data_IF_240730691277
#
_entry.id   IF_240730691277
#
_cell.length_a   1.000
_cell.length_b   1.000
_cell.length_c   1.000
_cell.angle_alpha   90.00
_cell.angle_beta   90.00
_cell.angle_gamma   90.00
#
_symmetry.space_group_name_H-M   'P 1'
#
loop_
_entity.id
_entity.type
_entity.pdbx_description
1 polymer ?
#
# COMPACT_ATOMS: atom_id res chain seq x y z
N UNK A 1 -1.16 -18.46 -8.39
CA UNK A 1 -0.26 -17.62 -7.92
C UNK A 1 -0.27 -16.82 -7.02
N UNK A 2 1.14 -16.22 -6.72
CA UNK A 2 1.26 -15.47 -5.19
C UNK A 2 0.95 -13.94 -6.14
N UNK A 3 -0.65 -13.32 -5.23
CA UNK A 3 -1.17 -12.31 -5.61
C UNK A 3 -0.42 -10.91 -4.75
N UNK A 4 0.74 -10.76 -4.95
CA UNK A 4 0.93 -9.91 -4.00
C UNK A 4 3.15 -10.27 -3.67
N UNK A 5 3.93 -8.95 -4.29
CA UNK A 5 4.93 -9.40 -4.09
C UNK A 5 5.85 -9.64 -2.69
N UNK A 6 6.45 -10.12 -2.69
CA UNK A 6 7.51 -10.75 -1.54
C UNK A 6 7.70 -9.11 -0.67
N UNK A 7 7.82 -9.00 0.39
CA UNK A 7 8.37 -7.85 1.40
C UNK A 7 9.40 -7.90 1.61
N UNK A 8 10.09 -6.81 1.77
CA UNK A 8 11.78 -6.40 1.51
C UNK A 8 12.09 -6.78 2.67
N UNK A 9 13.26 -7.13 2.64
CA UNK A 9 14.16 -8.09 4.15
C UNK A 9 13.86 -9.35 4.04
N UNK A 10 15.04 -10.04 4.15
CA UNK A 10 14.75 -11.39 4.62
C UNK A 10 15.65 -12.40 3.67
N UNK A 11 16.81 -11.64 2.96
CA UNK A 11 18.00 -12.58 1.76
C UNK A 11 19.08 -12.29 2.44
N UNK A 12 19.83 -13.43 2.85
CA UNK A 12 21.01 -13.77 3.48
C UNK A 12 21.47 -12.74 4.72
N UNK A 13 21.20 -13.87 5.99
CA UNK A 13 22.39 -14.50 6.82
C UNK A 13 22.04 -15.37 7.66
N UNK A 14 23.50 -16.04 7.51
CA UNK A 14 24.10 -16.98 7.91
C UNK A 14 23.99 -16.75 9.84
N UNK A 15 22.99 -17.55 10.05
CA UNK A 15 23.16 -17.12 11.46
C UNK A 15 24.21 -18.25 12.03
N UNK A 16 24.93 -17.45 12.90
CA UNK A 16 25.82 -18.02 13.79
C UNK A 16 25.88 -17.94 15.00
N UNK A 17 25.81 -19.27 15.78
CA UNK A 17 24.90 -19.31 17.23
C UNK A 17 25.18 -18.51 18.27
N UNK A 18 25.49 -16.96 18.67
CA UNK A 18 26.29 -16.72 19.37
C UNK A 18 25.99 -14.88 19.76
N UNK A 19 24.65 -14.72 18.83
CA UNK A 19 24.38 -13.15 18.66
C UNK A 19 23.06 -12.98 19.18
N UNK A 20 22.84 -12.10 20.15
CA UNK A 20 21.32 -11.06 20.67
C UNK A 20 20.57 -10.83 19.47
N UNK A 21 19.58 -11.30 18.81
CA UNK A 21 18.61 -11.46 18.41
C UNK A 21 18.22 -10.19 17.94
N UNK A 22 18.95 -9.68 16.45
CA UNK A 22 18.00 -9.12 15.57
C UNK A 22 16.90 -9.34 14.65
N UNK A 23 16.13 -10.01 15.53
CA UNK A 23 14.50 -10.28 14.45
C UNK A 23 14.22 -8.71 13.92
N UNK A 24 14.81 -8.33 12.57
CA UNK A 24 14.36 -7.62 11.29
C UNK A 24 13.36 -8.09 11.00
N UNK A 25 11.65 -8.17 12.08
CA UNK A 25 10.84 -8.01 11.77
C UNK A 25 10.68 -6.88 10.41
N UNK A 26 10.14 -8.03 8.91
CA UNK A 26 9.72 -7.54 7.79
C UNK A 26 8.52 -6.69 8.45
N UNK A 27 7.28 -6.21 8.06
CA UNK A 27 6.25 -5.79 8.21
C UNK A 27 5.32 -6.26 6.87
N UNK A 28 4.57 -7.46 7.26
CA UNK A 28 4.09 -8.38 6.00
C UNK A 28 3.11 -6.77 5.25
N UNK A 29 2.78 -7.44 4.25
CA UNK A 29 1.54 -6.54 3.64
C UNK A 29 0.03 -6.35 4.36
N UNK A 30 -0.16 -7.10 5.22
CA UNK A 30 -1.31 -6.50 6.16
C UNK A 30 -1.45 -5.39 7.09
N UNK A 31 0.16 -4.74 6.83
CA UNK A 31 0.39 -3.53 7.70
C UNK A 31 -0.51 -2.64 7.63
N UNK A 32 -0.45 -2.66 5.64
CA UNK A 32 -1.31 -1.41 5.35
C UNK A 32 -2.70 -1.13 5.83
N UNK A 33 -3.54 -2.04 6.49
CA UNK A 33 -4.59 -2.39 6.28
C UNK A 33 -4.55 -1.87 8.46
N UNK A 34 -4.04 -1.55 8.86
CA UNK A 34 -3.64 -1.30 10.53
C UNK A 34 -3.86 0.07 10.31
N UNK A 35 -5.00 0.13 11.60
CA UNK A 35 -4.35 2.08 12.20
C UNK A 35 -3.49 2.57 12.69
N UNK A 36 -2.47 2.06 13.11
CA UNK A 36 -1.37 2.48 13.64
C UNK A 36 -0.63 3.08 12.30
N UNK A 37 0.12 4.78 12.66
CA UNK A 37 0.99 5.07 11.74
C UNK A 37 1.80 5.47 12.62
N UNK A 38 3.00 5.02 12.66
CA UNK A 38 4.48 5.44 13.09
C UNK A 38 5.59 5.02 12.55
N UNK A 39 6.42 6.03 12.99
CA UNK A 39 7.91 5.47 11.95
C UNK A 39 8.49 4.12 12.08
N UNK A 40 8.59 3.35 10.82
CA UNK A 40 8.91 1.94 10.59
C UNK A 40 7.37 1.10 10.64
N UNK A 41 6.40 1.38 10.67
CA UNK A 41 5.47 0.25 11.05
C UNK A 41 4.51 0.75 9.52
N UNK A 42 5.33 0.21 8.28
CA UNK A 42 5.09 0.26 7.20
C UNK A 42 5.30 -1.18 6.51
N UNK A 43 4.17 -1.44 5.27
CA UNK A 43 4.38 -2.76 4.55
C UNK A 43 5.99 -1.88 3.23
N UNK A 44 6.79 -2.71 3.30
CA UNK A 44 7.99 -2.50 2.42
C UNK A 44 8.24 -3.46 1.14
N UNK A 45 8.86 -2.85 0.40
CA UNK A 45 8.98 -3.96 -0.89
C UNK A 45 9.97 -3.60 -1.47
N UNK A 46 10.95 -3.91 -2.52
CA UNK A 46 11.89 -3.65 -2.84
C UNK A 46 11.67 -2.79 -4.15
N UNK A 47 12.51 -2.13 -4.53
CA UNK A 47 12.57 -0.92 -5.00
C UNK A 47 11.03 -0.20 -5.31
N UNK A 48 11.00 0.62 -6.97
CA UNK A 48 9.51 1.57 -6.80
C UNK A 48 8.90 0.96 -7.16
N UNK A 49 8.42 -0.39 -7.62
CA UNK A 49 6.90 -0.47 -8.52
C UNK A 49 6.68 -1.80 -7.67
N UNK A 50 5.73 -1.94 -7.04
CA UNK A 50 5.10 -3.18 -6.39
C UNK A 50 3.40 -3.09 -5.96
N UNK A 51 3.04 -4.06 -5.95
CA UNK A 51 1.19 -4.61 -5.43
C UNK A 51 0.91 -4.83 -4.65
N UNK A 52 -0.60 -4.93 -4.54
CA UNK A 52 -1.35 -5.67 -3.22
C UNK A 52 -2.73 -5.70 -3.29
N UNK A 53 -3.05 -6.68 -3.38
CA UNK A 53 -4.70 -7.37 -3.31
C UNK A 53 -5.06 -7.35 -2.33
N UNK A 54 -6.13 -6.54 -1.82
CA UNK A 54 -7.11 -6.26 -0.78
C UNK A 54 -8.41 -6.74 -0.85
N UNK A 55 -8.76 -7.85 -0.19
CA UNK A 55 -10.15 -8.24 -0.03
C UNK A 55 -10.95 -7.64 0.99
N UNK A 56 -11.95 -7.41 0.56
CA UNK A 56 -13.18 -6.18 1.44
C UNK A 56 -13.51 -7.49 1.99
N UNK A 57 -14.18 -7.11 3.65
CA UNK A 57 -15.04 -7.65 4.15
C UNK A 57 -16.17 -8.19 3.18
N UNK A 58 -17.08 -7.21 2.44
CA UNK A 58 -17.85 -7.20 1.96
C UNK A 58 -17.62 -6.64 0.56
N UNK A 59 -19.03 -6.83 -0.22
CA UNK A 59 -19.00 -6.60 -1.88
C UNK A 59 -19.22 -4.36 -1.89
N UNK A 60 -18.70 -3.44 -2.22
CA UNK A 60 -19.14 -2.14 -2.74
C UNK A 60 -18.94 -1.91 -3.55
N UNK A 61 -19.48 -0.47 -4.04
CA UNK A 61 -18.70 0.58 -5.02
C UNK A 61 -17.91 1.37 -4.23
N UNK A 62 -16.61 0.87 -4.51
CA UNK A 62 -15.82 1.63 -4.42
C UNK A 62 -15.75 3.65 -4.76
N UNK A 63 -15.76 4.21 -3.71
CA UNK A 63 -16.24 5.72 -4.03
C UNK A 63 -14.66 6.37 -3.64
N UNK A 64 -13.85 6.36 -2.87
CA UNK A 64 -12.57 6.70 -3.05
C UNK A 64 -11.48 5.82 -2.12
N UNK A 65 -10.30 6.65 -2.25
CA UNK A 65 -9.05 5.83 -1.64
C UNK A 65 -8.52 6.45 -0.73
N UNK A 66 -8.29 6.61 0.77
CA UNK A 66 -7.32 7.28 1.38
C UNK A 66 -5.41 6.53 1.99
N UNK A 67 -5.17 7.41 1.14
CA UNK A 67 -3.08 6.75 1.62
C UNK A 67 -2.99 7.85 2.57
N UNK A 68 -2.10 6.86 3.64
CA UNK A 68 -1.48 7.69 4.73
C UNK A 68 0.01 7.34 4.64
N UNK A 69 0.78 8.30 4.79
CA UNK A 69 2.23 7.86 4.98
C UNK A 69 2.94 9.02 6.42
N UNK A 70 3.73 9.33 6.98
CA UNK A 70 4.35 9.79 7.35
C UNK A 70 5.21 11.27 7.33
N UNK A 71 4.88 12.56 8.21
CA UNK A 71 5.83 13.06 7.91
C UNK A 71 7.35 13.57 7.75
N UNK A 72 7.88 14.78 7.00
CA UNK A 72 9.16 14.52 7.28
C UNK A 72 9.58 14.84 8.43
N UNK A 73 9.11 15.39 9.32
CA UNK A 73 8.91 15.92 11.04
C UNK A 73 9.08 15.01 11.78
N UNK A 74 8.55 13.89 11.28
CA UNK A 74 8.15 12.42 12.30
C UNK A 74 9.37 11.54 11.67
N UNK A 75 10.24 11.42 10.68
CA UNK A 75 10.85 10.80 9.83
C UNK A 75 12.60 10.40 10.87
N UNK A 76 12.90 9.73 11.22
CA UNK A 76 14.03 9.65 11.77
C UNK A 76 15.32 9.87 11.01
N UNK A 77 15.18 9.61 9.10
CA UNK A 77 16.12 9.90 8.70
C UNK A 77 15.60 11.46 8.02
N UNK A 78 14.83 12.22 8.44
CA UNK A 78 14.20 13.56 7.78
C UNK A 78 13.83 13.08 6.47
N UNK A 79 13.77 11.86 5.82
CA UNK A 79 13.08 11.94 4.18
C UNK A 79 11.95 11.07 4.50
N UNK A 80 11.24 11.26 3.20
CA UNK A 80 10.24 10.48 2.56
C UNK A 80 10.60 9.75 0.94
N UNK A 81 11.18 10.06 0.75
CA UNK A 81 11.91 9.39 -0.74
C UNK A 81 11.25 7.90 -0.98
N UNK A 82 11.21 7.21 0.01
CA UNK A 82 10.49 5.63 0.33
C UNK A 82 8.95 5.89 0.07
N UNK A 83 7.94 7.16 -0.10
CA UNK A 83 6.92 7.06 0.30
C UNK A 83 6.42 6.78 -1.30
N UNK A 84 5.09 6.04 -1.33
CA UNK A 84 4.71 6.03 -2.87
C UNK A 84 4.31 7.23 -3.55
N UNK A 85 4.49 7.76 -5.25
CA UNK A 85 4.27 8.66 -5.82
C UNK A 85 3.12 8.48 -6.68
N UNK A 86 3.28 8.00 -7.94
CA UNK A 86 2.73 7.33 -8.40
C UNK A 86 1.84 6.22 -8.56
N UNK A 87 0.53 5.50 -8.19
CA UNK A 87 0.11 4.75 -8.24
C UNK A 87 -1.54 4.26 -8.60
N UNK A 88 -1.57 3.00 -9.23
CA UNK A 88 -2.99 2.86 -9.63
C UNK A 88 -3.92 2.06 -8.87
N UNK A 89 -5.20 2.30 -9.12
CA UNK A 89 -5.99 1.33 -8.55
C UNK A 89 -6.85 0.93 -8.91
N UNK A 90 -6.87 -0.72 -9.13
CA UNK A 90 -7.59 -1.46 -9.92
C UNK A 90 -8.74 -2.20 -9.53
N UNK A 91 -10.14 -2.65 -10.16
CA UNK A 91 -10.78 -3.68 -9.58
C UNK A 91 -10.53 -4.95 -9.99
N UNK A 92 -10.68 -5.77 -9.19
CA UNK A 92 -10.45 -7.80 -9.78
C UNK A 92 -11.87 -8.25 -9.52
N UNK A 93 -12.57 -8.87 -10.56
CA UNK A 93 -13.59 -9.47 -10.08
C UNK A 93 -13.55 -11.03 -10.09
N UNK A 94 -13.97 -12.12 -10.09
CA UNK A 94 -14.00 -13.42 -9.50
C UNK A 94 -13.72 -13.75 -10.79
N UNK A 95 -13.64 -13.20 -12.31
CA UNK A 95 -12.70 -14.12 -13.14
C UNK A 95 -11.64 -13.92 -13.40
N UNK A 96 -10.80 -12.82 -11.96
CA UNK A 96 -9.33 -12.42 -12.42
C UNK A 96 -9.33 -11.08 -13.25
N UNK A 97 -10.13 -10.93 -13.88
CA UNK A 97 -10.54 -9.39 -14.83
C UNK A 97 -10.39 -8.25 -14.11
N UNK A 98 -8.78 -7.57 -14.40
CA UNK A 98 -8.93 -6.31 -13.57
C UNK A 98 -9.74 -4.90 -14.82
N UNK A 99 -10.22 -4.30 -13.77
CA UNK A 99 -10.55 -2.81 -14.27
C UNK A 99 -10.17 -1.48 -13.43
N UNK A 100 -9.32 -1.37 -14.35
CA UNK A 100 -8.42 0.31 -14.19
C UNK A 100 -9.52 1.08 -13.46
N UNK A 101 -9.48 1.76 -12.28
CA UNK A 101 -10.23 2.96 -11.68
C UNK A 101 -9.64 4.26 -12.09
N UNK A 102 -8.09 3.93 -11.67
CA UNK A 102 -7.42 5.19 -12.02
C UNK A 102 -5.76 5.39 -11.72
N UNK A 103 -5.48 6.23 -12.23
CA UNK A 103 -3.77 6.85 -11.92
C UNK A 103 -3.89 7.98 -10.82
N UNK A 104 -3.35 7.91 -9.98
CA UNK A 104 -2.94 9.24 -8.96
C UNK A 104 -1.32 9.43 -8.58
N UNK A 105 -1.89 10.27 -7.78
CA UNK A 105 -0.18 10.87 -7.36
C UNK A 105 -0.22 11.36 -5.87
N UNK A 106 0.29 10.36 -5.26
CA UNK A 106 0.57 11.12 -3.64
C UNK A 106 1.29 12.69 -3.42
N UNK A 107 1.17 12.87 -2.97
CA UNK A 107 2.19 14.36 -2.87
C UNK A 107 2.78 14.52 -1.22
N UNK A 108 4.04 14.23 -0.97
CA UNK A 108 5.00 14.76 0.26
C UNK A 108 4.52 15.78 0.72
N UNK A 109 4.42 16.90 -0.07
CA UNK A 109 4.30 18.25 0.53
C UNK A 109 2.98 18.63 0.78
N UNK A 110 1.93 17.51 0.77
CA UNK A 110 0.41 17.97 1.56
C UNK A 110 0.38 16.98 2.68
N UNK A 111 -0.97 16.83 3.39
CA UNK A 111 -1.46 16.33 4.32
C UNK A 111 -0.79 15.12 4.32
N UNK A 112 -0.74 14.61 5.23
CA UNK A 112 -0.41 12.73 5.89
C UNK A 112 -1.33 11.90 5.40
N UNK A 113 -2.57 12.52 5.15
CA UNK A 113 -3.72 11.26 4.36
C UNK A 113 -4.41 12.60 3.40
N UNK A 114 -4.10 11.57 2.48
CA UNK A 114 -4.77 12.27 1.46
C UNK A 114 -5.34 11.38 0.68
N UNK A 115 -7.38 12.09 0.04
CA UNK A 115 -8.11 11.12 -0.41
C UNK A 115 -8.22 11.40 -1.50
N UNK A 116 -8.37 10.58 -2.26
CA UNK A 116 -8.29 10.41 -4.04
C UNK A 116 -10.09 9.74 -4.79
N UNK A 117 -10.70 10.21 -5.04
CA UNK A 117 -11.83 9.93 -5.48
C UNK A 117 -12.10 9.07 -6.75
N UNK A 118 -13.00 7.97 -6.74
CA UNK A 118 -13.27 7.82 -8.06
C UNK A 118 -14.05 8.32 -8.78
N UNK A 119 -14.11 8.58 -10.38
CA UNK A 119 -14.29 8.92 -11.17
C UNK A 119 -15.60 8.38 -11.98
N UNK A 120 -15.33 7.14 -12.46
CA UNK A 120 -16.13 6.01 -12.96
C UNK A 120 -16.87 5.64 -12.05
N UNK A 121 -18.46 6.22 -12.64
CA UNK A 121 -19.47 5.09 -12.43
C UNK A 121 -19.62 3.66 -12.69
N UNK A 122 -19.67 2.66 -11.82
CA UNK A 122 -19.33 1.32 -11.47
C UNK A 122 -20.59 0.81 -11.23
N UNK A 123 -20.87 -0.57 -12.96
CA UNK A 123 -22.30 -1.25 -12.96
C UNK A 123 -22.29 -2.53 -11.84
N UNK A 124 -21.42 -2.85 -11.02
CA UNK A 124 -21.31 -3.56 -9.83
C UNK A 124 -20.60 -3.41 -8.93
N UNK A 125 -21.00 -4.08 -7.67
CA UNK A 125 -20.37 -4.37 -6.77
C UNK A 125 -19.25 -5.14 -6.74
N UNK A 126 -17.74 -5.16 -6.07
CA UNK A 126 -16.59 -5.61 -6.19
C UNK A 126 -15.74 -5.82 -4.86
N UNK A 127 -15.26 -6.64 -4.34
CA UNK A 127 -14.63 -7.44 -3.33
C UNK A 127 -13.09 -6.94 -3.44
N UNK A 128 -12.23 -7.24 -4.54
CA UNK A 128 -11.57 -7.46 -4.07
C UNK A 128 -10.61 -5.95 -5.22
N UNK A 129 -9.22 -5.36 -4.18
CA UNK A 129 -9.11 -3.86 -4.97
C UNK A 129 -8.06 -4.24 -5.04
N UNK A 130 -7.09 -4.00 -6.26
CA UNK A 130 -5.28 -3.77 -6.51
C UNK A 130 -5.43 -2.62 -6.17
N UNK A 131 -4.31 -2.34 -5.51
CA UNK A 131 -3.20 -1.06 -5.23
C UNK A 131 -2.01 -1.32 -5.84
N UNK A 132 -1.65 -0.22 -7.06
CA UNK A 132 0.04 -0.63 -7.46
C UNK A 132 0.54 0.51 -7.45
N UNK A 133 1.60 0.26 -7.09
CA UNK A 133 2.97 1.48 -6.82
C UNK A 133 3.48 1.45 -8.42
N UNK A 134 3.57 2.89 -9.15
CA UNK A 134 4.40 2.77 -10.20
C UNK A 134 5.53 3.49 -10.15
N UNK A 135 5.81 4.28 -9.05
CA UNK A 135 6.61 5.15 -8.47
C UNK A 135 6.70 5.53 -7.09
N UNK A 136 8.02 6.01 -6.58
CA UNK A 136 8.36 6.18 -5.24
C UNK A 136 8.95 7.94 -5.23
N UNK A 137 8.89 8.50 -4.36
CA UNK A 137 9.76 9.63 -4.29
C UNK A 137 11.09 10.13 -4.38
N UNK A 138 12.06 8.68 -4.89
CA UNK A 138 13.19 9.05 -5.23
C UNK A 138 14.42 8.11 -4.63
N UNK A 139 13.74 6.97 -3.25
CA UNK A 139 14.25 6.11 -3.06
C UNK A 139 14.62 4.67 -3.97
N UNK A 140 16.06 4.47 -3.99
CA UNK A 140 16.73 3.46 -4.65
C UNK A 140 16.13 2.62 -4.52
N UNK A 141 16.78 1.73 -3.02
CA UNK A 141 16.06 0.75 -3.23
C UNK A 141 15.13 -0.17 -2.37
N UNK A 142 13.89 0.41 -1.73
CA UNK A 142 12.48 0.29 -1.29
C UNK A 142 11.63 1.97 -1.47
N UNK A 143 10.55 1.01 -1.41
CA UNK A 143 8.70 1.49 -1.31
C UNK A 143 8.56 1.33 0.17
N UNK A 144 8.22 2.13 0.77
CA UNK A 144 7.24 1.89 2.33
C UNK A 144 5.58 2.58 1.92
N UNK A 145 4.69 1.31 2.08
CA UNK A 145 3.57 1.76 2.66
C UNK A 145 2.78 1.73 3.70
N UNK A 146 2.28 2.93 4.66
CA UNK A 146 1.83 3.12 5.70
C UNK A 146 0.60 2.45 6.02
N UNK A 147 -0.68 2.77 5.39
CA UNK A 147 -1.80 2.62 5.03
C UNK A 147 -2.74 2.96 4.20
N UNK A 148 -3.46 2.20 3.33
CA UNK A 148 -4.73 2.16 2.46
C UNK A 148 -5.51 1.84 3.16
N UNK A 149 -6.87 3.13 3.08
CA UNK A 149 -8.04 2.93 3.16
C UNK A 149 -8.73 2.68 2.00
N UNK A 150 -10.13 1.96 1.92
CA UNK A 150 -11.29 2.00 0.64
C UNK A 150 -12.50 2.40 1.57
N UNK A 151 -13.17 3.15 0.28
CA UNK A 151 -14.25 4.06 1.09
C UNK A 151 -15.39 3.96 -0.42
N UNK A 152 -16.53 2.70 0.00
CA UNK A 152 -17.45 3.12 -1.10
C UNK A 152 -19.26 2.34 -0.11
N UNK A 153 -19.80 2.43 -1.28
CA UNK A 153 -20.97 2.19 -0.48
C UNK A 153 -21.48 0.82 -1.09
N UNK A 154 -22.20 0.00 0.48
CA UNK A 154 -22.02 -1.44 0.50
C UNK A 154 -24.16 -1.34 -0.24
N UNK A 155 -24.27 -2.65 -1.01
CA UNK A 155 -25.91 -2.73 -1.02
C UNK A 155 -26.50 -2.33 -0.07
N UNK A 156 -27.31 -1.60 0.38
CA UNK A 156 -28.83 -1.42 1.04
C UNK A 156 -29.42 -2.66 0.73
N UNK A 157 -29.14 -3.18 2.09
CA UNK A 157 -29.74 -4.82 2.80
C UNK A 157 -31.56 -3.97 2.89
#
# INVERSE_FOLDING_TARGET
AERTPKSYGGQGKKTWWLSPRSFSSVNPPQTILQLRIAPGSCWTFQGSQGHVVVQLPEQIWPTAFTIWHISEAVSPSREVSSTPKEFAVSLIDEAAAETLLGTFTYDVHKEIAQTFHVQKELPRTFRYIKFQVQSNWGNPEYTCVYRVQVHGKTASH
#
